data_IF_526169729664
#
_entry.id   IF_526169729664
#
_cell.length_a   1.000
_cell.length_b   1.000
_cell.length_c   1.000
_cell.angle_alpha   90.00
_cell.angle_beta   90.00
_cell.angle_gamma   90.00
#
_symmetry.space_group_name_H-M   'P 1'
#
loop_
_entity.id
_entity.type
_entity.pdbx_description
1 polymer ?
#
# COMPACT_ATOMS: atom_id res chain seq x y z
N UNK A 1 -16.23 51.66 19.56
CA UNK A 1 -16.85 49.91 20.19
C UNK A 1 -16.85 48.83 19.16
N UNK A 2 -16.54 47.71 19.22
CA UNK A 2 -17.06 46.42 18.63
C UNK A 2 -17.08 46.73 17.43
N UNK A 3 -16.17 45.78 16.06
CA UNK A 3 -16.02 45.66 15.14
C UNK A 3 -17.20 44.22 14.96
N UNK A 4 -17.51 44.07 13.37
CA UNK A 4 -18.21 43.14 12.73
C UNK A 4 -17.60 42.63 11.54
N UNK A 5 -16.63 41.98 11.41
CA UNK A 5 -16.09 41.24 10.56
C UNK A 5 -16.67 39.77 10.26
N UNK A 6 -17.73 40.17 9.35
CA UNK A 6 -18.61 38.79 8.95
C UNK A 6 -17.60 37.71 7.96
N UNK A 7 -17.38 36.37 8.91
CA UNK A 7 -16.66 35.33 8.08
C UNK A 7 -17.63 34.91 7.17
N UNK A 8 -16.51 34.86 5.66
CA UNK A 8 -17.24 33.91 4.78
C UNK A 8 -17.00 32.62 5.20
N UNK A 9 -17.80 31.99 5.17
CA UNK A 9 -17.34 29.88 5.89
C UNK A 9 -17.74 29.13 3.98
N UNK A 10 -16.07 29.43 3.32
CA UNK A 10 -15.89 28.88 2.10
C UNK A 10 -15.75 27.11 2.94
N UNK A 11 -16.92 26.47 2.07
CA UNK A 11 -17.00 24.94 2.19
C UNK A 11 -16.67 24.99 0.64
N UNK A 12 -14.73 23.88 0.88
CA UNK A 12 -13.87 23.66 0.08
C UNK A 12 -14.45 21.96 0.38
N UNK A 13 -15.32 20.96 -1.29
CA UNK A 13 -15.66 20.05 -1.38
C UNK A 13 -14.19 19.37 -2.25
N UNK A 14 -13.51 18.50 -1.22
CA UNK A 14 -12.80 17.60 -1.32
C UNK A 14 -12.98 16.99 -2.10
N UNK A 15 -13.25 16.69 -3.71
CA UNK A 15 -13.39 15.63 -4.17
C UNK A 15 -12.19 14.90 -3.93
N UNK A 16 -12.54 13.81 -4.00
CA UNK A 16 -11.34 12.67 -3.46
C UNK A 16 -11.66 11.38 -4.68
N UNK A 17 -10.82 12.27 -5.71
CA UNK A 17 -10.29 11.07 -6.93
C UNK A 17 -10.34 9.36 -6.35
N UNK A 18 -11.07 8.52 -6.40
CA UNK A 18 -10.60 7.58 -6.25
C UNK A 18 -9.71 7.20 -7.34
N UNK A 19 -8.47 6.70 -7.02
CA UNK A 19 -7.60 6.40 -7.63
C UNK A 19 -7.85 4.74 -7.96
N UNK A 20 -8.71 4.25 -8.53
CA UNK A 20 -9.03 2.78 -8.78
C UNK A 20 -7.89 1.88 -9.46
N UNK A 21 -6.88 1.93 -8.51
CA UNK A 21 -5.93 0.90 -9.18
C UNK A 21 -6.32 0.04 -10.45
N UNK A 22 -5.54 0.23 -11.28
CA UNK A 22 -5.80 0.02 -13.25
C UNK A 22 -5.86 -1.38 -12.65
N UNK A 23 -6.65 -2.44 -13.25
CA UNK A 23 -6.96 -4.00 -13.65
C UNK A 23 -6.54 -3.94 -14.84
N UNK A 24 -4.74 -4.06 -15.04
CA UNK A 24 -4.16 -4.22 -16.04
C UNK A 24 -4.45 -5.55 -16.48
N UNK A 25 -5.23 -5.68 -18.05
CA UNK A 25 -5.79 -7.00 -18.74
C UNK A 25 -4.23 -7.09 -19.94
N UNK A 26 -3.53 -8.63 -19.57
CA UNK A 26 -2.51 -8.57 -20.12
C UNK A 26 -3.12 -9.44 -21.49
N UNK A 27 -2.62 -9.34 -22.20
CA UNK A 27 -3.13 -9.84 -23.72
C UNK A 27 -2.18 -10.72 -24.03
N UNK A 28 -2.11 -11.97 -24.11
CA UNK A 28 -0.83 -12.72 -24.85
C UNK A 28 -1.29 -12.67 -26.60
N UNK A 29 -0.08 -11.72 -27.07
CA UNK A 29 -0.25 -12.43 -28.53
C UNK A 29 0.15 -13.62 -29.22
N UNK A 30 0.30 -14.56 -28.99
CA UNK A 30 0.32 -16.21 -29.28
C UNK A 30 0.78 -16.78 -27.49
N UNK A 31 0.45 -17.91 -27.84
CA UNK A 31 0.68 -19.47 -27.23
C UNK A 31 2.35 -20.16 -26.95
N UNK A 32 3.17 -19.13 -27.44
CA UNK A 32 4.77 -19.31 -27.27
C UNK A 32 5.29 -19.59 -25.80
N UNK A 33 5.76 -20.00 -25.15
CA UNK A 33 6.50 -20.75 -23.99
C UNK A 33 7.07 -19.03 -23.43
N UNK A 34 7.85 -18.31 -24.54
CA UNK A 34 8.18 -16.67 -24.09
C UNK A 34 7.35 -16.34 -24.10
N UNK A 35 5.88 -16.20 -24.77
CA UNK A 35 4.58 -15.05 -23.97
C UNK A 35 4.04 -15.37 -23.26
N UNK A 36 4.11 -16.83 -22.58
CA UNK A 36 3.72 -17.47 -21.35
C UNK A 36 4.70 -16.73 -20.23
N UNK A 37 6.14 -17.17 -20.43
CA UNK A 37 7.19 -16.63 -19.28
C UNK A 37 7.19 -14.98 -19.33
N UNK A 38 6.92 -13.99 -20.19
CA UNK A 38 6.35 -12.89 -19.60
C UNK A 38 5.09 -12.82 -19.39
N UNK A 39 4.18 -13.26 -19.39
CA UNK A 39 2.74 -13.22 -18.79
C UNK A 39 2.91 -13.39 -17.20
N UNK A 40 4.19 -14.51 -16.97
CA UNK A 40 4.07 -15.24 -15.73
C UNK A 40 5.22 -14.04 -14.84
N UNK A 41 6.08 -13.41 -15.25
CA UNK A 41 6.82 -12.53 -14.97
C UNK A 41 6.01 -10.97 -14.57
N UNK A 42 5.17 -10.54 -15.57
CA UNK A 42 4.26 -9.10 -15.35
C UNK A 42 2.79 -9.62 -14.05
N UNK A 43 2.64 -10.98 -14.06
CA UNK A 43 1.46 -11.55 -13.41
C UNK A 43 2.15 -12.11 -11.90
N UNK A 44 3.00 -12.36 -11.49
CA UNK A 44 3.49 -13.40 -10.34
C UNK A 44 5.15 -12.49 -10.07
N UNK A 45 5.66 -11.52 -11.10
CA UNK A 45 7.23 -11.51 -10.77
C UNK A 45 8.18 -12.25 -11.53
N UNK A 46 9.61 -11.46 -11.23
CA UNK A 46 10.38 -12.19 -11.35
C UNK A 46 10.69 -13.33 -11.14
N UNK A 47 10.61 -13.78 -9.93
CA UNK A 47 11.28 -15.21 -9.45
C UNK A 47 10.55 -16.34 -10.01
N UNK A 48 9.26 -15.83 -10.03
CA UNK A 48 8.58 -16.88 -10.31
C UNK A 48 8.39 -17.56 -11.88
N UNK A 49 9.01 -16.48 -13.14
CA UNK A 49 9.87 -16.68 -14.00
C UNK A 49 10.55 -17.11 -14.02
N UNK A 50 11.91 -17.32 -13.42
CA UNK A 50 12.95 -18.26 -12.71
C UNK A 50 12.44 -19.04 -12.73
N UNK A 51 11.98 -19.60 -11.78
CA UNK A 51 10.99 -20.71 -11.06
C UNK A 51 10.43 -21.96 -12.20
N UNK A 52 9.76 -21.39 -13.24
CA UNK A 52 9.31 -21.61 -14.46
C UNK A 52 10.50 -21.76 -15.55
N UNK A 53 11.36 -21.15 -15.85
CA UNK A 53 12.44 -21.39 -16.54
C UNK A 53 13.54 -22.47 -15.63
N UNK A 54 13.87 -23.22 -14.65
CA UNK A 54 14.29 -23.46 -14.04
C UNK A 54 15.87 -22.77 -13.66
N UNK A 55 16.07 -22.04 -14.10
CA UNK A 55 17.70 -21.68 -14.92
C UNK A 55 17.23 -19.72 -14.58
N UNK A 56 18.29 -19.39 -13.65
CA UNK A 56 18.31 -17.75 -13.49
C UNK A 56 19.20 -17.44 -14.67
N UNK A 57 20.34 -17.99 -15.24
CA UNK A 57 20.82 -17.88 -16.50
C UNK A 57 20.32 -17.27 -17.39
N UNK A 58 19.00 -17.88 -17.87
CA UNK A 58 18.36 -17.93 -19.48
C UNK A 58 17.43 -17.23 -18.61
N UNK A 59 16.35 -16.79 -17.37
CA UNK A 59 15.82 -15.74 -17.48
C UNK A 59 16.93 -14.60 -17.42
N UNK A 60 17.92 -14.12 -17.24
CA UNK A 60 18.81 -12.94 -17.52
C UNK A 60 18.84 -12.78 -18.84
N UNK A 61 18.84 -13.52 -19.57
CA UNK A 61 19.05 -13.80 -21.47
C UNK A 61 17.54 -13.36 -21.88
N UNK A 62 16.41 -13.53 -21.24
CA UNK A 62 14.96 -13.81 -21.76
C UNK A 62 14.75 -12.24 -21.60
N UNK A 63 14.55 -11.90 -22.88
CA UNK A 63 13.69 -10.38 -22.83
C UNK A 63 12.10 -10.30 -23.25
N UNK A 64 11.03 -9.76 -23.07
CA UNK A 64 9.67 -9.26 -22.97
C UNK A 64 9.40 -7.86 -23.54
N UNK A 65 9.06 -7.80 -24.75
CA UNK A 65 8.69 -6.15 -25.40
C UNK A 65 10.00 -5.49 -25.52
N UNK A 66 11.14 -6.20 -25.58
CA UNK A 66 12.76 -5.69 -25.96
C UNK A 66 13.00 -5.31 -24.69
N UNK A 67 12.59 -5.15 -23.15
CA UNK A 67 13.18 -5.24 -21.91
C UNK A 67 13.60 -6.25 -21.37
N UNK A 68 14.80 -6.23 -20.32
CA UNK A 68 15.06 -7.29 -19.92
C UNK A 68 13.45 -8.23 -19.07
N UNK A 69 13.96 -9.38 -18.84
CA UNK A 69 12.52 -10.11 -17.97
C UNK A 69 12.29 -9.49 -16.52
N UNK A 70 13.72 -9.12 -15.91
CA UNK A 70 13.74 -8.55 -15.16
C UNK A 70 13.34 -6.78 -14.58
N UNK A 71 13.70 -6.16 -15.78
CA UNK A 71 13.08 -5.26 -15.70
C UNK A 71 11.53 -5.03 -16.52
N UNK A 72 10.96 -5.28 -17.12
CA UNK A 72 9.59 -6.00 -17.53
C UNK A 72 8.58 -6.40 -16.48
N UNK A 73 8.86 -7.45 -15.36
CA UNK A 73 8.51 -7.72 -14.29
C UNK A 73 8.27 -6.71 -13.26
N UNK A 74 9.31 -6.21 -13.03
CA UNK A 74 9.44 -4.76 -11.88
C UNK A 74 8.50 -3.59 -12.49
N UNK A 75 8.29 -3.37 -13.94
CA UNK A 75 7.35 -2.08 -14.01
C UNK A 75 5.85 -2.78 -13.62
N UNK A 76 5.48 -3.84 -13.53
CA UNK A 76 4.11 -4.13 -12.83
C UNK A 76 4.30 -4.00 -11.40
N UNK A 77 5.64 -4.04 -10.72
CA UNK A 77 5.45 -4.14 -9.66
C UNK A 77 4.67 -3.18 -8.86
N UNK A 78 5.37 -2.58 -9.40
CA UNK A 78 4.15 -1.01 -8.58
C UNK A 78 2.78 -0.34 -8.65
N UNK A 79 1.99 -1.38 -9.61
CA UNK A 79 0.67 -1.05 -10.10
C UNK A 79 0.29 -2.60 -9.04
N UNK A 80 1.17 -3.96 -8.92
CA UNK A 80 0.63 -4.69 -8.20
C UNK A 80 0.13 -4.24 -6.04
N UNK A 81 1.15 -3.15 -5.96
CA UNK A 81 1.41 -2.66 -4.82
C UNK A 81 0.45 -1.53 -4.62
N UNK A 82 -0.54 -1.56 -5.41
CA UNK A 82 -1.50 -0.08 -5.30
C UNK A 82 -2.82 -0.80 -4.78
N UNK A 83 -3.00 -2.08 -4.19
CA UNK A 83 -4.26 -2.40 -2.91
C UNK A 83 -3.71 -1.92 -1.55
N UNK A 84 -3.69 -0.48 -1.65
CA UNK A 84 -3.60 0.18 -0.71
C UNK A 84 -5.01 -0.03 0.17
N UNK A 85 -4.92 -1.32 1.19
CA UNK A 85 -6.08 -1.77 2.04
C UNK A 85 -6.06 -0.24 2.87
N UNK A 86 -6.88 0.41 2.92
CA UNK A 86 -7.17 1.92 3.80
C UNK A 86 -8.26 0.65 4.89
N UNK A 87 -7.19 0.65 5.90
CA UNK A 87 -7.17 0.26 7.05
C UNK A 87 -7.64 1.07 7.87
N UNK A 88 -9.23 1.04 8.04
CA UNK A 88 -10.02 2.08 8.96
C UNK A 88 -9.83 1.90 10.42
N UNK A 89 -9.06 2.91 11.29
CA UNK A 89 -9.04 2.21 12.84
C UNK A 89 -10.31 3.26 13.47
N UNK A 90 -11.18 2.99 14.11
CA UNK A 90 -12.00 3.45 15.06
C UNK A 90 -12.24 3.24 16.30
N UNK A 91 -12.30 4.60 16.96
CA UNK A 91 -12.08 4.38 18.35
C UNK A 91 -13.20 3.24 19.03
N UNK A 92 -12.55 2.47 20.01
CA UNK A 92 -13.61 1.42 20.76
C UNK A 92 -14.81 2.36 21.76
N UNK A 93 -14.52 3.39 22.14
CA UNK A 93 -15.09 4.59 22.99
C UNK A 93 -14.67 5.75 23.09
N UNK A 94 -14.50 6.74 23.49
CA UNK A 94 -14.51 8.10 23.87
C UNK A 94 -13.50 8.29 24.89
N UNK A 95 -13.01 7.34 25.15
CA UNK A 95 -11.86 7.42 26.67
C UNK A 95 -10.70 8.05 26.12
N UNK A 96 -10.26 8.66 26.63
CA UNK A 96 -8.94 9.21 26.51
C UNK A 96 -7.69 8.34 25.54
N UNK A 97 -7.48 6.90 26.37
CA UNK A 97 -6.79 6.26 25.54
C UNK A 97 -7.02 5.99 24.35
N UNK A 98 -8.79 5.31 24.29
CA UNK A 98 -9.14 5.19 22.72
C UNK A 98 -8.26 6.47 22.08
N UNK A 99 -8.58 7.86 21.84
CA UNK A 99 -8.24 8.28 21.23
C UNK A 99 -6.66 8.80 21.43
N UNK A 100 -5.38 8.36 22.40
CA UNK A 100 -4.72 8.34 22.05
C UNK A 100 -3.89 7.05 21.13
N UNK A 101 -4.64 5.88 21.27
CA UNK A 101 -4.42 5.17 20.40
C UNK A 101 -4.62 5.72 18.81
N UNK A 102 -5.35 6.06 18.52
CA UNK A 102 -5.94 6.91 17.38
C UNK A 102 -4.84 7.69 16.51
N UNK A 103 -4.01 8.46 17.54
CA UNK A 103 -3.29 9.36 17.59
C UNK A 103 -1.99 8.42 17.10
N UNK A 104 -1.61 7.63 17.86
CA UNK A 104 -0.09 6.83 17.37
C UNK A 104 -0.51 6.00 15.92
N UNK A 105 -1.89 5.45 15.96
CA UNK A 105 -2.25 5.13 14.38
C UNK A 105 -1.76 5.98 13.35
N UNK A 106 -3.29 7.72 13.35
CA UNK A 106 -2.26 8.43 12.65
C UNK A 106 -0.99 9.21 12.32
N UNK A 107 -0.24 9.44 13.66
CA UNK A 107 0.23 10.36 13.29
C UNK A 107 1.88 9.95 14.03
N UNK A 108 1.62 8.25 14.12
CA UNK A 108 2.83 7.40 14.65
C UNK A 108 3.20 7.29 16.21
N UNK A 109 3.47 6.36 16.68
CA UNK A 109 4.02 6.26 18.33
C UNK A 109 4.42 7.32 19.03
N UNK A 110 5.20 7.86 18.23
CA UNK A 110 5.87 9.15 19.51
C UNK A 110 4.72 10.28 19.91
N UNK A 111 3.55 10.40 19.12
CA UNK A 111 2.74 11.89 19.44
C UNK A 111 2.09 11.25 20.71
N UNK A 112 2.11 10.16 21.44
CA UNK A 112 1.81 9.68 22.62
C UNK A 112 2.73 10.17 23.65
N UNK A 113 3.74 10.69 23.58
CA UNK A 113 4.46 11.26 24.29
C UNK A 113 5.16 10.23 25.05
N UNK A 114 4.87 11.20 26.62
CA UNK A 114 5.55 10.13 27.91
C UNK A 114 4.85 8.93 27.93
N UNK A 115 3.67 8.48 27.45
CA UNK A 115 2.32 8.05 27.45
C UNK A 115 2.86 5.81 26.53
N UNK A 116 4.12 6.04 25.69
CA UNK A 116 4.34 5.14 24.96
C UNK A 116 4.51 3.51 25.33
N UNK A 117 5.15 3.79 26.78
CA UNK A 117 5.23 2.78 27.97
C UNK A 117 4.17 2.14 28.48
N UNK A 118 3.31 2.96 29.11
CA UNK A 118 1.68 2.42 29.60
C UNK A 118 0.91 2.44 28.81
N UNK A 119 0.90 3.21 27.79
CA UNK A 119 -0.12 3.00 27.14
C UNK A 119 -0.81 1.37 26.03
N UNK A 120 -1.94 1.12 26.37
CA UNK A 120 -2.23 -0.09 25.61
C UNK A 120 -3.50 -0.21 25.09
N UNK A 121 -3.51 -0.68 23.74
CA UNK A 121 -4.16 -0.21 22.96
C UNK A 121 -4.97 -1.87 22.17
N UNK A 122 -6.20 -2.32 22.76
CA UNK A 122 -6.36 -3.44 22.55
C UNK A 122 -5.36 -4.65 23.22
N UNK A 123 -5.19 -4.32 24.30
CA UNK A 123 -4.57 -5.10 25.23
C UNK A 123 -3.43 -5.34 24.87
N UNK A 124 -2.59 -4.91 23.71
CA UNK A 124 -1.22 -4.41 23.09
C UNK A 124 -0.87 -3.29 23.73
N UNK A 125 0.88 -3.49 23.40
CA UNK A 125 1.26 -2.15 23.64
C UNK A 125 1.52 -1.28 22.60
N UNK A 126 1.47 0.53 22.59
CA UNK A 126 0.92 0.83 21.42
C UNK A 126 2.02 1.04 20.11
N UNK A 127 3.24 0.49 20.33
CA UNK A 127 4.47 -0.07 19.31
C UNK A 127 3.61 -1.31 18.86
N UNK A 128 3.46 -2.18 19.32
CA UNK A 128 2.91 -3.12 18.85
C UNK A 128 1.60 -3.53 18.02
N UNK A 129 0.59 -2.98 18.50
CA UNK A 129 -0.72 -2.33 17.47
C UNK A 129 -0.63 -1.47 16.57
N UNK A 130 0.17 -0.62 16.77
CA UNK A 130 0.47 0.30 15.16
C UNK A 130 0.86 -0.52 14.42
N UNK A 131 2.03 -1.29 14.88
CA UNK A 131 2.87 -2.08 13.79
C UNK A 131 1.66 -3.46 13.11
N UNK A 132 0.96 -3.42 13.89
CA UNK A 132 0.07 -4.70 13.27
C UNK A 132 -1.19 -3.77 12.60
N UNK A 133 -1.37 -2.80 12.67
CA UNK A 133 -2.51 -1.96 11.50
C UNK A 133 -1.80 -1.66 10.58
N UNK A 134 -0.53 -1.48 10.75
CA UNK A 134 0.14 -0.83 9.21
C UNK A 134 0.48 -2.06 8.34
N UNK A 135 0.70 -3.30 9.06
CA UNK A 135 0.82 -4.72 8.43
C UNK A 135 -0.64 -5.20 7.66
N UNK A 136 -1.97 -4.52 8.07
CA UNK A 136 -3.11 -4.81 7.83
C UNK A 136 -3.95 -4.03 6.54
#
# INVERSE_FOLDING_TARGET
>A
MKNLIGTLAFLAALASTQVTAANIQFVAKNTSAETNLCLVAAQQGYQAAVKQLGSEKLAANTKCNGETLKAFAHSFAAEKAAVAHKTVVLPGNQTMESQLCMKAVKEGVRAVGHRISSLRCNGQSVTSFVKAVKRS
#
